data_IF_151370819752
#
_entry.id   IF_151370819752
#
_cell.length_a   1.000
_cell.length_b   1.000
_cell.length_c   1.000
_cell.angle_alpha   90.00
_cell.angle_beta   90.00
_cell.angle_gamma   90.00
#
_symmetry.space_group_name_H-M   'P 1'
#
loop_
_entity.id
_entity.type
_entity.pdbx_description
1 polymer ?
#
# COMPACT_ATOMS: atom_id res chain seq x y z
N UNK A 1 31.80 -30.83 -14.44
CA UNK A 1 31.55 -29.83 -14.94
C UNK A 1 29.67 -29.08 -14.89
N UNK A 2 29.18 -30.39 -14.67
CA UNK A 2 27.15 -30.05 -14.63
C UNK A 2 26.84 -29.97 -13.58
N UNK A 3 27.21 -29.85 -12.38
CA UNK A 3 26.86 -30.34 -11.06
C UNK A 3 26.87 -29.25 -10.59
N UNK A 4 28.03 -28.39 -10.22
CA UNK A 4 28.25 -27.05 -9.93
C UNK A 4 27.81 -26.14 -10.43
N UNK A 5 27.06 -25.68 -11.71
CA UNK A 5 26.04 -24.81 -12.04
C UNK A 5 24.57 -24.80 -11.59
N UNK A 6 24.06 -26.82 -11.58
CA UNK A 6 22.36 -26.61 -11.16
C UNK A 6 22.54 -26.03 -9.22
N UNK A 7 23.92 -26.14 -8.36
CA UNK A 7 23.76 -26.16 -7.23
C UNK A 7 23.79 -24.83 -7.03
N UNK A 8 24.62 -23.39 -7.98
CA UNK A 8 25.06 -22.13 -7.74
C UNK A 8 23.09 -21.79 -8.08
N UNK A 9 23.02 -21.86 -9.25
CA UNK A 9 21.43 -22.00 -9.77
C UNK A 9 20.31 -22.14 -8.31
N UNK A 10 20.42 -23.29 -8.30
CA UNK A 10 19.41 -23.31 -6.71
C UNK A 10 19.69 -22.62 -5.90
N UNK A 11 20.86 -22.01 -5.52
CA UNK A 11 21.59 -21.12 -4.02
C UNK A 11 20.86 -19.28 -4.64
N UNK A 12 20.84 -19.06 -5.95
CA UNK A 12 20.66 -17.92 -6.69
C UNK A 12 19.00 -17.95 -6.30
N UNK A 13 18.19 -18.57 -6.68
CA UNK A 13 16.49 -18.83 -6.15
C UNK A 13 16.33 -18.83 -5.21
N UNK A 14 17.12 -19.92 -4.43
CA UNK A 14 17.16 -19.73 -2.79
C UNK A 14 17.08 -18.44 -2.17
N UNK A 15 17.81 -17.72 -2.36
CA UNK A 15 18.04 -16.56 -2.17
C UNK A 15 17.02 -15.42 -2.31
N UNK A 16 17.39 -15.05 -3.85
CA UNK A 16 16.30 -14.25 -4.23
C UNK A 16 14.43 -14.62 -3.65
N UNK A 17 14.05 -15.45 -3.49
CA UNK A 17 12.84 -16.40 -2.91
C UNK A 17 12.58 -15.57 -1.21
N UNK A 18 14.05 -15.78 -0.83
CA UNK A 18 14.18 -15.29 1.08
C UNK A 18 14.22 -14.10 0.70
N UNK A 19 14.73 -13.21 0.07
CA UNK A 19 14.91 -11.72 -0.23
C UNK A 19 13.52 -10.67 -0.36
N UNK A 20 12.59 -11.19 -1.36
CA UNK A 20 11.41 -11.34 -1.31
C UNK A 20 10.34 -11.40 -0.33
N UNK A 21 10.55 -12.37 0.02
CA UNK A 21 9.69 -12.87 1.33
C UNK A 21 10.05 -11.65 2.71
N UNK A 22 11.14 -11.67 2.95
CA UNK A 22 11.66 -10.69 3.74
C UNK A 22 11.42 -9.01 3.22
N UNK A 23 11.34 -8.62 2.32
CA UNK A 23 10.32 -7.72 1.79
C UNK A 23 9.16 -7.28 1.85
N UNK A 24 8.57 -8.53 1.58
CA UNK A 24 7.29 -8.15 1.77
C UNK A 24 6.69 -8.44 3.20
N UNK A 25 7.41 -8.99 3.95
CA UNK A 25 7.45 -8.90 5.53
C UNK A 25 7.49 -7.08 5.90
N UNK A 26 8.47 -7.04 5.58
CA UNK A 26 8.64 -5.34 6.06
C UNK A 26 7.89 -4.58 5.32
N UNK A 27 7.31 -4.55 3.99
CA UNK A 27 6.04 -3.89 4.04
C UNK A 27 4.65 -4.07 4.69
N UNK A 28 4.54 -5.38 4.49
CA UNK A 28 3.21 -5.84 5.47
C UNK A 28 3.39 -5.28 6.81
N UNK A 29 4.45 -5.14 7.62
CA UNK A 29 5.17 -4.49 8.88
C UNK A 29 4.38 -2.83 8.96
N UNK A 30 4.81 -2.38 7.97
CA UNK A 30 5.09 -1.38 7.52
C UNK A 30 3.43 -0.47 7.29
N UNK A 31 2.91 -1.38 6.96
CA UNK A 31 1.07 -1.18 6.48
C UNK A 31 0.84 -1.46 7.98
N UNK A 32 0.71 -2.13 8.61
CA UNK A 32 -0.04 -3.01 9.58
C UNK A 32 0.24 -1.51 10.63
N UNK A 33 1.77 -1.31 10.88
CA UNK A 33 2.05 -0.46 11.76
C UNK A 33 0.56 1.07 11.55
N UNK A 34 1.04 1.44 10.40
CA UNK A 34 0.67 2.83 9.85
C UNK A 34 -0.80 2.98 9.52
N UNK A 35 -1.56 1.99 9.48
CA UNK A 35 -3.28 1.44 9.10
C UNK A 35 -3.72 1.51 10.20
N UNK A 36 -2.97 0.90 11.50
CA UNK A 36 -3.72 1.04 12.66
C UNK A 36 -3.49 2.24 13.46
N UNK A 37 -3.00 3.27 12.69
CA UNK A 37 -3.17 5.02 13.75
C UNK A 37 -4.07 5.86 12.86
N UNK A 38 -4.45 4.74 11.63
CA UNK A 38 -5.32 5.56 11.11
C UNK A 38 -6.26 6.24 11.32
N UNK A 39 -6.98 7.78 11.14
CA UNK A 39 -7.75 8.19 11.55
C UNK A 39 -9.08 9.14 10.06
N UNK A 40 -9.86 9.18 10.42
CA UNK A 40 -10.84 9.41 9.04
C UNK A 40 -11.70 10.32 9.43
N UNK A 41 -12.18 11.92 9.35
CA UNK A 41 -13.13 12.80 9.68
C UNK A 41 -13.12 13.39 8.36
N UNK A 42 -14.30 14.65 7.96
CA UNK A 42 -14.35 15.09 6.74
C UNK A 42 -13.38 15.46 6.38
N UNK A 43 -12.53 16.09 6.80
CA UNK A 43 -11.15 16.85 6.71
C UNK A 43 -10.03 15.80 6.05
N UNK A 44 -9.87 14.80 6.72
CA UNK A 44 -8.92 13.58 6.88
C UNK A 44 -9.55 12.22 5.69
N UNK A 45 -9.75 12.25 4.52
CA UNK A 45 -10.92 10.95 4.49
C UNK A 45 -9.82 10.21 4.03
N UNK A 46 -10.28 7.96 4.71
CA UNK A 46 -9.18 7.09 3.63
C UNK A 46 -10.00 7.35 2.10
N UNK A 47 -9.25 7.23 1.32
CA UNK A 47 -9.06 7.34 -0.13
C UNK A 47 -8.39 5.81 -0.59
N UNK A 48 -9.27 5.05 -1.69
CA UNK A 48 -8.78 3.88 -2.38
C UNK A 48 -9.28 4.01 -3.46
N UNK A 49 -8.27 3.90 -4.60
CA UNK A 49 -9.13 3.65 -5.89
C UNK A 49 -8.22 2.30 -6.45
N UNK A 50 -9.16 2.04 -7.58
CA UNK A 50 -8.76 1.02 -7.92
C UNK A 50 -8.64 1.34 -9.53
N UNK A 51 -7.23 0.61 -10.29
CA UNK A 51 -6.99 1.14 -11.32
C UNK A 51 -7.74 0.35 -12.79
N UNK A 52 -8.54 -0.08 -12.20
CA UNK A 52 -9.96 -1.03 -13.28
C UNK A 52 -11.37 -0.38 -13.59
N UNK A 53 -11.47 0.29 -12.33
CA UNK A 53 -12.45 1.34 -12.38
C UNK A 53 -12.69 3.04 -12.02
N UNK A 54 -11.52 3.22 -11.91
CA UNK A 54 -11.45 4.99 -11.59
C UNK A 54 -9.79 5.89 -12.18
N UNK A 55 -9.91 6.68 -12.43
CA UNK A 55 -9.13 7.14 -12.55
C UNK A 55 -7.99 7.74 -11.34
N UNK A 56 -6.22 7.64 -11.27
CA UNK A 56 -5.47 7.34 -10.48
C UNK A 56 -5.60 8.74 -10.21
N UNK A 57 -4.90 8.99 -8.61
CA UNK A 57 -4.67 10.58 -8.21
C UNK A 57 -3.31 10.79 -7.92
N UNK A 58 -2.45 9.81 -8.04
CA UNK A 58 -1.35 10.28 -8.32
C UNK A 58 -0.65 10.01 -10.04
N UNK A 59 -0.29 11.09 -10.34
CA UNK A 59 0.03 10.60 -11.86
C UNK A 59 1.08 9.60 -11.75
N UNK A 60 1.28 9.14 -12.78
CA UNK A 60 1.90 7.86 -13.24
C UNK A 60 1.56 6.38 -12.26
N UNK A 61 0.91 6.80 -11.62
CA UNK A 61 0.17 5.11 -10.89
C UNK A 61 -0.32 4.51 -11.66
N UNK A 62 0.03 3.34 -11.98
CA UNK A 62 -0.14 2.16 -12.60
C UNK A 62 -1.32 1.00 -11.99
N UNK A 63 -1.17 1.08 -10.80
CA UNK A 63 -2.44 -0.04 -10.17
C UNK A 63 -3.54 0.95 -9.05
N UNK A 64 -3.48 0.08 -7.78
CA UNK A 64 -4.88 0.54 -6.86
C UNK A 64 -3.83 1.63 -6.37
N UNK A 65 -4.30 2.46 -5.34
CA UNK A 65 -3.68 3.39 -4.66
C UNK A 65 -4.48 3.46 -2.89
N UNK A 66 -4.28 3.85 -2.17
CA UNK A 66 -4.52 3.93 -1.08
C UNK A 66 -3.74 5.19 -0.24
N UNK A 67 -4.84 6.05 0.09
CA UNK A 67 -4.46 7.10 1.19
C UNK A 67 -4.96 7.83 2.02
N UNK A 68 -4.20 7.57 3.18
CA UNK A 68 -4.57 8.04 4.76
C UNK A 68 -4.22 9.31 5.57
N UNK A 69 -4.66 9.53 6.78
CA UNK A 69 -4.21 9.65 7.70
C UNK A 69 -3.88 9.47 9.01
N UNK A 70 -3.07 9.52 9.62
CA UNK A 70 -2.64 8.99 11.02
C UNK A 70 -1.48 9.40 11.47
N UNK A 71 -1.92 9.26 13.14
CA UNK A 71 -0.91 9.43 14.26
C UNK A 71 0.23 8.81 14.22
N UNK A 72 1.36 8.89 13.53
CA UNK A 72 2.64 8.17 13.35
C UNK A 72 3.75 7.80 13.99
N UNK A 73 4.08 7.05 14.98
CA UNK A 73 5.30 6.83 15.86
C UNK A 73 6.47 7.75 15.36
N UNK A 74 6.79 8.71 16.31
CA UNK A 74 8.00 9.61 16.25
C UNK A 74 7.58 10.83 15.37
N UNK A 75 6.34 11.34 14.88
CA UNK A 75 5.80 12.77 14.30
C UNK A 75 5.30 13.62 15.21
N UNK A 76 5.21 14.99 15.23
CA UNK A 76 4.52 15.53 15.89
C UNK A 76 2.97 15.93 15.99
N UNK A 77 2.74 15.25 14.74
CA UNK A 77 1.26 15.54 14.18
C UNK A 77 0.27 14.57 13.56
N UNK A 78 -0.81 15.02 13.02
CA UNK A 78 -1.22 13.82 12.20
C UNK A 78 -0.30 13.99 10.50
N UNK A 79 -0.18 12.96 10.19
CA UNK A 79 0.77 12.40 8.34
C UNK A 79 0.13 11.87 7.38
N UNK A 80 0.18 12.95 6.92
CA UNK A 80 -0.60 12.08 5.26
C UNK A 80 0.02 11.32 4.46
N UNK A 81 -0.25 9.67 4.69
CA UNK A 81 0.22 8.33 4.21
C UNK A 81 0.13 8.36 2.92
N UNK A 82 0.00 7.51 1.72
CA UNK A 82 -0.36 6.76 0.35
C UNK A 82 0.81 6.25 -0.05
N UNK A 83 0.07 4.95 -1.07
CA UNK A 83 1.03 4.14 -1.08
C UNK A 83 0.33 3.81 -2.70
N UNK A 84 1.14 4.11 -3.96
CA UNK A 84 0.63 3.11 -5.30
C UNK A 84 2.11 2.89 -5.71
N UNK A 85 2.19 2.35 -6.96
CA UNK A 85 2.57 1.36 -7.94
C UNK A 85 3.19 2.35 -9.11
N UNK A 86 4.00 2.71 -9.76
CA UNK A 86 4.78 3.75 -10.60
C UNK A 86 5.46 2.91 -11.68
N UNK A 87 5.30 3.42 -12.99
CA UNK A 87 6.06 2.78 -14.53
C UNK A 87 6.86 2.12 -14.29
N UNK A 88 7.56 1.60 -12.70
CA UNK A 88 9.20 1.27 -12.68
C UNK A 88 8.70 0.23 -11.67
N UNK A 89 7.68 -0.54 -11.72
CA UNK A 89 7.57 -0.89 -10.71
C UNK A 89 8.02 -0.97 -9.39
N UNK A 90 8.15 0.38 -9.00
CA UNK A 90 8.65 1.06 -7.56
C UNK A 90 7.05 1.23 -6.76
N UNK A 91 7.15 0.80 -5.58
CA UNK A 91 6.27 0.94 -4.70
C UNK A 91 6.60 2.25 -4.16
N UNK A 92 5.65 3.15 -4.45
CA UNK A 92 5.96 4.23 -3.43
C UNK A 92 5.37 4.97 -2.41
N UNK A 93 5.68 5.43 -1.60
CA UNK A 93 4.85 6.31 -0.72
C UNK A 93 4.93 7.77 -0.57
N UNK A 94 3.56 7.98 -0.29
CA UNK A 94 3.59 9.74 -0.35
C UNK A 94 3.80 9.77 1.47
N UNK A 95 4.39 11.28 1.74
CA UNK A 95 4.39 11.45 2.72
C UNK A 95 4.49 13.34 3.21
N UNK A 96 3.49 13.83 3.76
CA UNK A 96 3.51 15.57 4.32
C UNK A 96 2.77 15.20 5.78
N UNK A 97 3.74 16.21 6.22
CA UNK A 97 3.30 16.79 7.58
C UNK A 97 3.83 18.26 7.32
N UNK A 98 2.37 18.92 8.38
CA UNK A 98 0.62 18.42 8.74
C UNK A 98 0.32 17.98 7.68
N UNK A 99 -0.81 17.07 8.02
CA UNK A 99 -1.57 16.57 6.80
C UNK A 99 -2.78 18.03 6.54
N UNK A 100 -3.17 17.87 5.00
CA UNK A 100 -4.24 18.87 5.01
C UNK A 100 -5.28 18.28 3.91
N UNK A 101 -5.09 16.74 3.83
CA UNK A 101 -6.02 15.84 3.06
C UNK A 101 -6.09 16.14 1.97
N UNK A 102 -5.33 16.63 0.90
CA UNK A 102 -4.65 17.17 -0.33
C UNK A 102 -3.91 15.36 -1.20
N UNK A 103 -4.55 14.65 -1.26
CA UNK A 103 -3.39 13.64 -1.46
C UNK A 103 -2.90 13.58 -2.88
N UNK A 104 -2.98 14.67 -3.60
CA UNK A 104 -2.34 14.87 -5.06
C UNK A 104 -1.84 16.30 -5.04
N UNK A 105 -1.79 17.25 -4.63
CA UNK A 105 -1.25 18.47 -4.96
C UNK A 105 0.73 18.29 -4.16
N UNK A 106 0.17 17.82 -2.99
CA UNK A 106 1.65 18.11 -2.15
C UNK A 106 2.61 16.86 -1.67
N UNK A 107 2.72 16.65 -0.85
CA UNK A 107 3.88 15.92 -0.12
C UNK A 107 5.23 15.65 -1.05
N UNK A 108 5.63 15.03 -0.05
CA UNK A 108 6.98 14.16 -0.72
C UNK A 108 6.74 12.52 -1.06
N UNK A 109 7.58 12.56 -2.20
CA UNK A 109 7.39 10.95 -2.63
C UNK A 109 8.35 10.21 -2.31
N UNK A 110 8.47 8.93 -1.57
CA UNK A 110 9.48 8.23 -1.45
C UNK A 110 9.65 6.47 -2.10
N UNK A 111 10.74 6.16 -2.49
CA UNK A 111 10.54 5.03 -2.76
C UNK A 111 10.18 3.88 -1.40
N UNK A 112 9.21 3.30 -1.76
CA UNK A 112 9.20 2.09 -0.40
C UNK A 112 9.59 0.62 -0.34
N UNK A 113 9.31 -0.06 -1.72
CA UNK A 113 9.67 -0.97 -2.35
C UNK A 113 9.96 -1.23 -3.72
N UNK A 114 10.88 -1.74 -3.89
CA UNK A 114 11.41 -1.77 -5.57
C UNK A 114 11.18 -3.29 -6.04
N UNK A 115 10.51 -3.53 -7.71
CA UNK A 115 10.71 -5.08 -8.24
C UNK A 115 8.82 -5.53 -8.08
N UNK A 116 8.27 -4.51 -7.35
CA UNK A 116 6.78 -4.32 -7.43
C UNK A 116 6.42 -4.60 -8.47
N UNK A 117 5.66 -5.73 -9.07
CA UNK A 117 4.68 -5.70 -10.40
C UNK A 117 3.63 -5.65 -10.17
N UNK A 118 2.45 -5.92 -8.95
CA UNK A 118 1.25 -5.63 -8.57
C UNK A 118 1.10 -5.22 -7.10
N UNK A 119 0.32 -4.55 -6.90
CA UNK A 119 -0.26 -4.05 -5.86
C UNK A 119 -1.77 -3.80 -5.97
N UNK A 120 -2.75 -4.51 -5.20
CA UNK A 120 -3.87 -4.51 -5.23
C UNK A 120 -4.35 -4.40 -3.63
N UNK A 121 -5.60 -4.01 -3.60
CA UNK A 121 -5.88 -2.97 -2.21
C UNK A 121 -7.82 -3.92 -2.07
N UNK A 122 -8.09 -4.27 -1.10
CA UNK A 122 -9.61 -4.03 -0.49
C UNK A 122 -9.59 -4.12 0.70
N UNK A 123 -11.35 -3.28 0.59
CA UNK A 123 -11.69 -2.67 1.72
C UNK A 123 -12.61 -3.38 2.57
N UNK A 124 -12.87 -3.71 3.76
CA UNK A 124 -13.82 -4.06 4.21
C UNK A 124 -14.33 -3.24 4.74
N UNK A 125 -15.71 -3.30 5.05
CA UNK A 125 -17.14 -2.12 5.62
C UNK A 125 -17.56 -3.54 6.74
N UNK A 126 -17.49 -4.34 6.77
CA UNK A 126 -17.99 -4.88 7.83
C UNK A 126 -18.71 -5.76 7.51
N UNK A 127 -19.04 -6.15 5.92
CA UNK A 127 -20.18 -6.92 5.74
C UNK A 127 -19.53 -7.15 4.35
N UNK A 128 -18.88 -6.58 3.63
CA UNK A 128 -18.63 -7.61 2.28
C UNK A 128 -16.76 -6.54 1.70
N UNK A 129 -16.02 -7.10 0.99
CA UNK A 129 -15.14 -6.81 0.61
C UNK A 129 -15.43 -5.71 -0.53
N UNK A 130 -14.76 -4.46 -0.87
CA UNK A 130 -14.84 -3.76 -1.53
C UNK A 130 -13.74 -2.75 -2.49
N UNK A 131 -13.19 -2.66 -3.90
CA UNK A 131 -12.68 -2.42 -4.08
C UNK A 131 -11.91 -1.20 -4.04
N UNK A 132 -12.80 -0.38 -3.98
CA UNK A 132 -12.71 1.21 -3.72
C UNK A 132 -13.26 0.93 -2.38
N UNK A 133 -12.41 2.93 -2.15
CA UNK A 133 -12.76 3.34 -0.93
C UNK A 133 -13.09 5.14 -0.94
N UNK A 134 -14.07 6.07 -0.84
CA UNK A 134 -14.57 6.99 -0.81
C UNK A 134 -14.55 7.24 0.42
N UNK A 135 -14.18 7.96 1.50
CA UNK A 135 -14.17 8.70 2.63
C UNK A 135 -14.67 9.96 2.66
N UNK A 136 -14.30 10.64 1.21
CA UNK A 136 -14.45 12.19 0.90
C UNK A 136 -15.39 12.38 1.11
N UNK A 137 -16.24 14.04 1.69
CA UNK A 137 -17.21 14.63 1.49
C UNK A 137 -18.40 14.16 0.27
N UNK A 138 -19.31 13.36 0.67
CA UNK A 138 -20.36 12.72 -0.12
C UNK A 138 -20.03 11.38 -0.92
N UNK A 139 -19.06 11.36 -0.41
CA UNK A 139 -18.72 9.53 -0.77
C UNK A 139 -19.58 8.68 -0.31
N UNK A 140 -19.00 7.29 -0.31
CA UNK A 140 -20.40 6.63 -0.24
C UNK A 140 -19.86 5.98 1.51
N UNK A 141 -18.65 6.53 1.85
CA UNK A 141 -17.86 6.36 3.04
C UNK A 141 -17.60 7.24 3.99
N UNK A 142 -18.45 8.68 3.42
CA UNK A 142 -17.94 10.02 4.15
C UNK A 142 -17.58 9.45 5.78
N UNK A 143 -16.38 10.03 5.57
CA UNK A 143 -15.37 10.12 7.28
C UNK A 143 -15.32 8.72 8.07
N UNK A 144 -15.83 7.63 7.12
CA UNK A 144 -15.71 6.60 7.59
C UNK A 144 -14.28 5.93 8.07
N UNK A 145 -13.91 4.82 8.20
CA UNK A 145 -12.56 4.13 8.09
C UNK A 145 -13.18 2.33 8.08
N UNK A 146 -12.46 2.00 6.20
CA UNK A 146 -12.63 0.26 6.34
C UNK A 146 -12.26 -0.37 7.90
N UNK A 147 -12.81 -1.52 8.60
CA UNK A 147 -13.10 -2.22 9.52
C UNK A 147 -11.50 -2.77 9.34
N UNK A 148 -11.57 -3.14 8.04
CA UNK A 148 -9.90 -4.07 7.55
C UNK A 148 -9.46 -3.99 5.51
N UNK A 149 -7.89 -4.03 5.90
CA UNK A 149 -7.82 -3.60 4.44
C UNK A 149 -6.90 -4.96 4.00
N UNK A 150 -7.02 -5.62 2.69
CA UNK A 150 -6.31 -6.73 2.33
C UNK A 150 -5.83 -6.31 0.99
N UNK A 151 -4.08 -6.11 1.15
CA UNK A 151 -3.45 -5.73 0.27
C UNK A 151 -2.66 -7.39 -0.05
N UNK A 152 -2.73 -7.04 -1.11
CA UNK A 152 -1.51 -7.88 -2.50
C UNK A 152 -0.43 -7.56 -2.86
N UNK A 153 0.55 -8.07 -2.82
CA UNK A 153 2.18 -7.43 -3.72
C UNK A 153 2.69 -8.91 -4.48
N UNK A 154 3.09 -8.55 -5.51
CA UNK A 154 3.44 -9.14 -6.38
C UNK A 154 5.26 -8.69 -6.41
N UNK A 155 5.71 -9.59 -5.91
CA UNK A 155 7.30 -8.98 -5.88
C UNK A 155 8.07 -9.89 -6.69
N UNK A 156 9.09 -9.48 -7.96
CA UNK A 156 9.65 -9.98 -8.49
C UNK A 156 9.59 -9.74 -10.19
N UNK A 157 10.56 -8.93 -10.53
CA UNK A 157 10.79 -8.67 -11.95
C UNK A 157 10.07 -9.94 -13.36
N UNK A 158 11.00 -11.14 -13.04
CA UNK A 158 10.27 -12.23 -13.89
C UNK A 158 9.38 -13.17 -13.93
N UNK A 159 9.86 -13.67 -12.74
CA UNK A 159 8.46 -14.53 -12.05
C UNK A 159 8.12 -13.99 -10.62
N UNK A 160 6.83 -13.33 -10.31
CA UNK A 160 6.60 -12.89 -9.28
C UNK A 160 6.23 -13.38 -8.57
N UNK A 161 6.32 -13.14 -7.48
CA UNK A 161 5.64 -13.66 -6.03
C UNK A 161 4.78 -13.38 -5.46
N UNK A 162 3.25 -14.14 -5.56
CA UNK A 162 2.30 -13.36 -5.05
C UNK A 162 2.04 -13.35 -2.84
N UNK A 163 2.61 -12.42 -2.64
CA UNK A 163 2.13 -11.81 -0.76
C UNK A 163 0.58 -11.44 -0.60
N UNK A 164 -0.11 -11.72 0.65
CA UNK A 164 -1.31 -11.31 0.72
C UNK A 164 -1.29 -11.52 2.37
N UNK A 165 -1.75 -9.92 3.00
CA UNK A 165 -2.15 -9.62 4.45
C UNK A 165 -3.51 -9.26 4.35
N UNK A 166 -4.11 -9.19 5.60
CA UNK A 166 -5.44 -8.47 5.76
C UNK A 166 -4.69 -7.79 7.06
N UNK A 167 -4.95 -6.64 7.16
CA UNK A 167 -4.64 -5.41 8.38
C UNK A 167 -6.26 -5.43 8.96
N UNK A 168 -6.56 -5.13 10.39
CA UNK A 168 -7.51 -5.10 10.81
C UNK A 168 -7.24 -3.63 11.38
N UNK A 169 -8.05 -2.44 11.04
CA UNK A 169 -7.83 -1.56 11.32
C UNK A 169 -8.84 -1.19 12.82
N UNK A 170 -8.13 -0.84 14.16
CA UNK A 170 -9.37 -0.82 15.11
C UNK A 170 -10.02 0.43 14.93
N UNK A 171 -11.24 0.34 15.87
CA UNK A 171 -11.99 1.23 15.87
C UNK A 171 -12.01 2.24 16.55
N UNK A 172 -11.71 3.30 16.16
CA UNK A 172 -10.84 4.70 16.85
C UNK A 172 -12.85 5.20 17.88
#
# INVERSE_FOLDING_TARGET
MLIFRGITQAWRSGQLRTDRYQQARLLFDLFARELSSCTANPRFPVVGTDAATGAPLKSGSMQDELFFVGALPGRGGLVERGYWLNDRAELMCHDEEPADGDYVASGASELCGSQVTAFDVAYFDGTQWLSTWDGRAGGLHEAQIPKAVRIVLTIGAERGERFETVIRIPAS
#
